data_IF_097750215442
#
_entry.id   IF_097750215442
#
_cell.length_a   1.000
_cell.length_b   1.000
_cell.length_c   1.000
_cell.angle_alpha   90.00
_cell.angle_beta   90.00
_cell.angle_gamma   90.00
#
_symmetry.space_group_name_H-M   'P 1'
#
loop_
_entity.id
_entity.type
_entity.pdbx_description
1 polymer ?
#
# COMPACT_ATOMS: atom_id res chain seq x y z
N UNK A 1 24.31 5.34 -5.54
CA UNK A 1 23.35 6.45 -5.67
C UNK A 1 22.45 6.55 -6.26
N UNK A 2 21.10 6.57 -6.21
CA UNK A 2 20.44 6.48 -7.43
C UNK A 2 20.31 7.71 -8.08
N UNK A 3 20.35 8.26 -9.36
CA UNK A 3 19.91 9.54 -9.84
C UNK A 3 18.39 9.89 -9.88
N UNK A 4 18.52 11.23 -10.48
CA UNK A 4 17.20 11.66 -10.43
C UNK A 4 16.56 11.07 -11.42
N UNK A 5 16.88 10.56 -12.36
CA UNK A 5 16.29 10.15 -13.60
C UNK A 5 15.79 8.53 -13.58
N UNK A 6 16.58 8.44 -13.07
CA UNK A 6 16.49 6.45 -12.08
C UNK A 6 15.44 6.77 -11.20
N UNK A 7 15.26 7.54 -10.11
CA UNK A 7 14.64 7.71 -9.23
C UNK A 7 12.91 7.81 -9.92
N UNK A 8 13.16 9.09 -10.82
CA UNK A 8 11.43 9.04 -11.46
C UNK A 8 11.07 7.77 -12.14
N UNK A 9 11.67 7.02 -13.01
CA UNK A 9 11.34 6.20 -13.48
C UNK A 9 11.08 4.87 -12.18
N UNK A 10 11.79 4.39 -11.38
CA UNK A 10 11.20 3.36 -10.61
C UNK A 10 9.96 4.01 -9.36
N UNK A 11 10.40 5.03 -9.08
CA UNK A 11 8.51 5.44 -8.91
C UNK A 11 7.35 5.60 -9.66
N UNK A 12 7.48 5.28 -10.57
CA UNK A 12 6.85 5.23 -11.71
C UNK A 12 6.24 3.84 -11.67
N UNK A 13 7.56 3.18 -11.90
CA UNK A 13 7.37 1.81 -11.85
C UNK A 13 6.47 1.01 -10.75
N UNK A 14 6.73 1.94 -9.21
CA UNK A 14 6.02 1.47 -8.26
C UNK A 14 4.64 1.86 -8.54
N UNK A 15 4.43 2.99 -8.99
CA UNK A 15 2.63 3.18 -8.94
C UNK A 15 2.17 2.07 -9.83
N UNK A 16 2.50 1.98 -11.28
CA UNK A 16 2.24 0.87 -12.09
C UNK A 16 2.04 -0.57 -11.54
N UNK A 17 3.20 -1.05 -10.53
CA UNK A 17 2.81 -2.27 -9.74
C UNK A 17 1.66 -2.29 -9.00
N UNK A 18 1.79 -0.88 -8.38
CA UNK A 18 0.34 -0.91 -7.28
C UNK A 18 -0.82 -0.74 -7.88
N UNK A 19 -1.08 -0.32 -9.33
CA UNK A 19 -2.13 -0.30 -10.01
C UNK A 19 -1.91 -1.68 -11.17
N UNK A 20 -1.38 -2.11 -10.93
CA UNK A 20 -1.51 -3.18 -11.59
C UNK A 20 -2.28 -4.72 -10.73
N UNK A 21 -1.69 -4.63 -9.49
CA UNK A 21 -2.04 -5.23 -7.98
C UNK A 21 -3.89 -4.85 -7.65
N UNK A 22 -4.53 -3.76 -8.05
CA UNK A 22 -5.68 -3.83 -7.94
C UNK A 22 -6.45 -4.61 -8.55
N UNK A 23 -5.84 -4.65 -10.30
CA UNK A 23 -6.64 -5.67 -10.87
C UNK A 23 -6.50 -6.66 -10.28
N UNK A 24 -5.51 -6.80 -10.12
CA UNK A 24 -5.19 -8.91 -9.69
C UNK A 24 -6.04 -9.35 -8.57
N UNK A 25 -6.08 -8.16 -7.61
CA UNK A 25 -7.06 -8.81 -6.41
C UNK A 25 -8.31 -8.55 -6.57
N UNK A 26 -9.00 -7.62 -7.60
CA UNK A 26 -9.98 -8.10 -8.55
C UNK A 26 -10.48 -9.34 -8.58
N UNK A 27 -9.70 -9.86 -9.37
CA UNK A 27 -9.81 -11.59 -10.11
C UNK A 27 -9.42 -12.47 -9.04
N UNK A 28 -8.41 -12.03 -7.98
CA UNK A 28 -8.64 -13.16 -6.83
C UNK A 28 -9.94 -13.17 -5.92
N UNK A 29 -10.29 -11.81 -5.38
CA UNK A 29 -11.74 -11.64 -5.14
C UNK A 29 -13.03 -12.56 -5.63
N UNK A 30 -12.86 -12.16 -6.98
CA UNK A 30 -13.67 -13.42 -7.99
C UNK A 30 -14.08 -14.76 -7.83
N UNK A 31 -12.34 -15.07 -7.92
CA UNK A 31 -12.37 -16.74 -7.77
C UNK A 31 -12.14 -17.41 -5.85
N UNK A 32 -12.56 -16.65 -5.16
CA UNK A 32 -12.74 -16.79 -3.82
C UNK A 32 -11.29 -16.84 -2.79
N UNK A 33 -10.69 -16.47 -3.73
CA UNK A 33 -9.01 -16.79 -2.65
C UNK A 33 -8.87 -15.50 -1.90
N UNK A 34 -9.73 -15.90 -0.92
CA UNK A 34 -10.03 -14.18 -0.17
C UNK A 34 -8.42 -14.16 0.79
N UNK A 35 -7.48 -14.95 1.02
CA UNK A 35 -6.41 -15.09 1.96
C UNK A 35 -5.29 -14.56 0.80
N UNK A 36 -5.45 -15.26 -0.41
CA UNK A 36 -4.37 -14.42 -1.18
C UNK A 36 -4.58 -12.83 -1.66
N UNK A 37 -5.80 -12.74 -1.73
CA UNK A 37 -6.30 -11.34 -1.84
C UNK A 37 -6.25 -10.51 -0.64
N UNK A 38 -5.80 -10.77 0.24
CA UNK A 38 -5.74 -9.78 1.81
C UNK A 38 -4.21 -9.79 1.28
N UNK A 39 -3.76 -10.52 1.17
CA UNK A 39 -1.88 -10.61 0.85
C UNK A 39 -1.33 -9.64 -0.25
N UNK A 40 -1.98 -9.82 -1.32
CA UNK A 40 -1.82 -8.48 -2.52
C UNK A 40 -2.28 -7.48 -2.22
N UNK A 41 -3.21 -7.30 -1.03
CA UNK A 41 -3.87 -5.90 -1.02
C UNK A 41 -2.80 -5.20 -0.28
N UNK A 42 -1.98 -5.76 0.57
CA UNK A 42 -1.37 -5.36 1.28
C UNK A 42 -0.13 -4.79 0.65
N UNK A 43 0.79 -6.06 -0.13
CA UNK A 43 1.58 -5.79 -1.30
C UNK A 43 1.33 -4.10 -2.43
N UNK A 44 0.37 -4.03 -2.77
CA UNK A 44 -0.20 -3.18 -3.80
C UNK A 44 -0.04 -1.70 -2.65
N UNK A 45 -0.71 -1.93 -1.61
CA UNK A 45 -0.25 -0.30 -0.68
C UNK A 45 1.18 -0.14 -0.56
N UNK A 46 1.81 -1.45 0.02
CA UNK A 46 3.31 -1.01 0.01
C UNK A 46 4.03 -0.45 -0.63
N UNK A 47 3.42 -0.99 -2.48
CA UNK A 47 4.95 -1.00 -3.39
C UNK A 47 4.21 1.01 -3.61
N UNK A 48 3.20 1.32 -3.21
CA UNK A 48 2.91 2.82 -3.19
C UNK A 48 3.45 3.38 -2.30
N UNK A 49 3.23 3.10 -0.97
CA UNK A 49 4.11 3.46 -0.19
C UNK A 49 5.84 3.35 -0.40
N UNK A 50 6.50 2.60 -0.98
CA UNK A 50 7.69 2.89 -1.49
C UNK A 50 7.73 4.20 -2.31
N UNK A 51 6.85 4.31 -3.44
CA UNK A 51 7.02 4.90 -4.63
C UNK A 51 7.37 6.42 -4.00
N UNK A 52 6.36 6.50 -2.66
CA UNK A 52 6.40 7.69 -1.56
C UNK A 52 7.33 7.97 -1.28
N UNK A 53 8.58 6.45 -0.54
CA UNK A 53 9.44 7.16 0.15
C UNK A 53 10.65 7.31 -1.31
N UNK A 54 10.86 6.74 -1.79
CA UNK A 54 11.62 6.98 -3.26
C UNK A 54 11.60 8.74 -3.45
N UNK A 55 10.35 9.57 -3.35
CA UNK A 55 9.99 10.79 -3.52
C UNK A 55 11.10 11.80 -3.39
N UNK A 56 10.63 11.04 -0.94
CA UNK A 56 11.54 11.56 -0.32
C UNK A 56 12.70 11.40 0.20
N UNK A 57 13.53 10.41 -0.33
CA UNK A 57 14.68 9.98 -0.38
C UNK A 57 14.77 8.62 0.80
N UNK A 58 13.60 8.40 1.61
CA UNK A 58 13.80 7.47 2.20
C UNK A 58 13.57 6.10 1.89
N UNK A 59 14.51 5.28 2.72
CA UNK A 59 15.29 4.42 2.65
C UNK A 59 15.14 2.99 3.50
N UNK A 60 14.08 2.25 3.18
CA UNK A 60 14.51 0.70 4.68
C UNK A 60 13.53 -0.21 3.97
N UNK A 61 14.44 -1.91 4.01
CA UNK A 61 13.91 -2.92 3.92
C UNK A 61 12.89 -3.18 5.08
N UNK A 62 13.05 -2.81 6.19
CA UNK A 62 11.79 -3.15 7.13
C UNK A 62 10.78 -2.23 6.89
N UNK A 63 9.65 -2.95 7.04
CA UNK A 63 7.87 -2.84 6.85
C UNK A 63 7.93 -1.86 7.82
N UNK A 64 8.03 -2.33 9.07
CA UNK A 64 7.38 -1.72 9.95
C UNK A 64 8.10 0.06 10.34
N UNK A 65 9.51 0.09 9.88
CA UNK A 65 9.87 1.44 9.91
C UNK A 65 9.76 2.10 8.81
N UNK A 66 9.17 1.91 7.35
CA UNK A 66 8.69 2.74 6.77
C UNK A 66 7.12 2.83 6.89
N UNK A 67 6.51 2.45 7.49
CA UNK A 67 5.29 2.57 8.27
C UNK A 67 5.34 3.70 9.11
N UNK A 68 6.23 3.27 10.07
CA UNK A 68 6.60 4.76 11.36
C UNK A 68 7.15 5.97 10.33
N UNK A 69 7.50 5.87 9.57
CA UNK A 69 8.17 6.88 8.51
C UNK A 69 7.08 7.72 8.14
N UNK A 70 5.79 6.76 7.35
CA UNK A 70 5.10 7.42 6.90
C UNK A 70 3.48 8.37 8.02
N UNK A 71 3.92 7.59 9.13
CA UNK A 71 3.01 8.16 10.13
C UNK A 71 3.72 9.39 10.34
N UNK A 72 4.80 9.02 10.95
CA UNK A 72 5.25 10.40 11.63
C UNK A 72 5.16 11.77 10.68
N UNK A 73 5.36 11.55 9.17
CA UNK A 73 6.33 12.44 8.39
C UNK A 73 4.69 13.01 7.59
N UNK A 74 3.79 12.14 7.75
CA UNK A 74 2.59 12.65 6.49
C UNK A 74 1.21 12.30 7.66
N UNK A 75 0.97 11.83 8.45
CA UNK A 75 0.03 11.49 9.55
C UNK A 75 -0.17 12.36 10.05
N UNK A 76 0.90 12.77 10.91
CA UNK A 76 1.25 13.48 12.07
C UNK A 76 1.17 14.68 11.86
N UNK A 77 1.57 15.02 11.22
CA UNK A 77 2.02 16.72 10.67
C UNK A 77 1.01 17.22 9.78
N UNK A 78 -0.47 16.22 9.34
CA UNK A 78 -1.77 16.91 8.80
C UNK A 78 -1.49 16.64 7.56
N UNK A 79 -0.52 16.82 6.40
CA UNK A 79 -0.31 16.57 5.19
C UNK A 79 -0.91 15.58 4.70
N UNK A 80 -1.30 14.43 4.92
CA UNK A 80 -2.11 13.22 4.41
C UNK A 80 -3.18 13.21 5.47
N UNK A 81 -4.47 12.55 5.63
CA UNK A 81 -5.17 12.94 6.62
C UNK A 81 -5.39 11.44 6.97
N UNK A 82 -5.84 11.30 8.34
CA UNK A 82 -5.42 10.33 9.20
C UNK A 82 -5.92 8.87 8.70
N UNK A 83 -7.09 8.64 8.11
CA UNK A 83 -7.77 7.55 7.83
C UNK A 83 -6.56 6.64 6.59
N UNK A 84 -5.71 7.25 6.27
CA UNK A 84 -4.85 6.65 5.40
C UNK A 84 -3.75 5.64 6.31
N UNK A 85 -3.03 6.45 7.37
CA UNK A 85 -2.53 5.69 8.38
C UNK A 85 -3.34 4.31 8.84
N UNK A 86 -4.62 4.60 9.02
CA UNK A 86 -5.66 3.69 9.29
C UNK A 86 -5.36 2.11 8.10
N UNK A 87 -5.86 3.12 7.09
CA UNK A 87 -5.81 2.04 5.88
C UNK A 87 -4.69 1.12 5.95
N UNK A 88 -3.23 2.06 5.86
CA UNK A 88 -1.68 1.44 5.89
C UNK A 88 -1.89 0.23 7.32
N UNK A 89 -2.28 0.54 8.49
CA UNK A 89 -2.24 -0.29 9.73
C UNK A 89 -2.90 -1.54 9.74
N UNK A 90 -4.12 -1.49 9.34
CA UNK A 90 -5.12 -2.38 9.28
C UNK A 90 -4.59 -3.69 7.71
N UNK A 91 -3.95 -3.11 7.04
CA UNK A 91 -3.54 -3.96 5.77
C UNK A 91 -2.43 -4.67 6.23
N UNK A 92 -1.16 -3.98 6.81
CA UNK A 92 -0.55 -5.02 7.57
C UNK A 92 -1.20 -5.50 8.54
N UNK A 93 -2.05 -5.65 9.35
CA UNK A 93 -2.28 -6.55 10.31
C UNK A 93 -3.37 -7.41 9.69
N UNK A 94 -4.13 -7.13 8.66
CA UNK A 94 -4.74 -8.66 8.03
C UNK A 94 -3.69 -9.45 7.27
N UNK A 95 -2.89 -8.56 6.32
CA UNK A 95 -2.22 -9.27 6.40
C UNK A 95 -1.21 -10.47 6.72
N UNK A 96 -0.41 -9.90 8.21
CA UNK A 96 -0.14 -10.76 9.41
C UNK A 96 -1.20 -11.85 9.48
N UNK A 97 -2.26 -11.29 9.79
CA UNK A 97 -2.90 -12.48 10.21
C UNK A 97 -3.50 -13.53 9.50
N UNK A 98 -3.74 -13.22 7.99
CA UNK A 98 -3.68 -14.21 7.12
C UNK A 98 -2.35 -15.15 6.71
N UNK A 99 -1.37 -15.02 7.23
CA UNK A 99 -0.26 -15.24 6.52
C UNK A 99 0.46 -16.47 7.72
N UNK A 100 0.04 -15.95 8.84
CA UNK A 100 0.54 -16.31 10.54
C UNK A 100 -0.66 -17.12 11.00
N UNK A 101 -1.52 -16.71 10.76
CA UNK A 101 -2.62 -17.59 11.88
C UNK A 101 -3.11 -18.60 11.60
N UNK A 102 -3.23 -19.96 11.76
CA UNK A 102 -3.35 -20.95 11.17
C UNK A 102 -5.26 -21.23 10.76
N UNK A 103 -6.25 -20.45 11.83
CA UNK A 103 -7.44 -20.93 11.33
C UNK A 103 -8.19 -19.31 11.13
N UNK A 104 -6.99 -18.49 10.47
CA UNK A 104 -7.95 -17.23 10.10
C UNK A 104 -9.16 -17.46 9.02
N UNK A 105 -10.11 -17.04 8.67
CA UNK A 105 -10.75 -16.69 7.50
C UNK A 105 -11.40 -15.75 7.39
N UNK A 106 -11.23 -14.97 6.12
CA UNK A 106 -11.84 -13.75 6.07
C UNK A 106 -13.11 -13.94 5.06
N UNK A 107 -13.78 -12.65 5.38
CA UNK A 107 -15.30 -12.84 4.78
C UNK A 107 -15.32 -12.26 3.47
N UNK A 108 -16.10 -12.38 1.88
CA UNK A 108 -15.47 -11.74 0.83
C UNK A 108 -16.13 -10.52 1.01
N UNK A 109 -17.27 -9.77 1.97
CA UNK A 109 -17.58 -8.72 2.04
C UNK A 109 -16.78 -7.97 2.48
N UNK A 110 -15.84 -8.31 3.36
CA UNK A 110 -14.80 -7.57 3.97
C UNK A 110 -13.85 -7.16 3.62
N UNK A 111 -13.12 -7.79 2.58
CA UNK A 111 -12.01 -8.11 1.57
C UNK A 111 -12.20 -7.06 0.88
N UNK A 112 -13.45 -7.04 -0.05
CA UNK A 112 -14.40 -6.28 -1.04
C UNK A 112 -13.90 -5.11 -0.08
N UNK A 113 -13.68 -5.03 0.84
CA UNK A 113 -14.54 -3.21 1.66
C UNK A 113 -12.54 -2.72 1.64
N UNK A 114 -11.25 -4.22 1.79
CA UNK A 114 -10.43 -4.06 2.05
C UNK A 114 -9.26 -3.18 0.58
N UNK A 115 -10.46 -3.62 -0.31
CA UNK A 115 -9.79 -3.71 -1.85
C UNK A 115 -10.24 -2.19 -2.21
N UNK A 116 -11.47 -1.95 -1.80
CA UNK A 116 -11.85 -0.08 -2.42
C UNK A 116 -10.99 0.79 -1.11
N UNK A 117 -10.61 0.09 0.19
CA UNK A 117 -9.63 0.85 0.62
C UNK A 117 -7.99 0.94 0.20
N UNK A 118 -7.73 0.24 -0.17
CA UNK A 118 -6.59 -0.50 -1.23
C UNK A 118 -6.59 0.73 -2.50
N UNK A 119 -7.57 0.83 -3.30
CA UNK A 119 -7.60 1.90 -4.23
C UNK A 119 -7.67 2.96 -3.88
N UNK A 120 -8.68 3.67 -3.08
CA UNK A 120 -8.35 5.33 -1.89
C UNK A 120 -6.91 5.24 -1.82
N UNK A 121 -6.48 4.78 -1.19
CA UNK A 121 -4.97 4.78 -0.89
C UNK A 121 -3.71 5.08 -1.98
N UNK A 122 -4.14 3.93 -2.87
CA UNK A 122 -2.89 4.18 -3.77
C UNK A 122 -3.77 5.66 -4.86
N UNK A 123 -4.88 5.50 -4.86
CA UNK A 123 -5.23 7.17 -5.43
C UNK A 123 -4.49 8.30 -4.74
N UNK A 124 -4.82 8.61 -3.68
CA UNK A 124 -4.30 9.35 -2.66
C UNK A 124 -2.45 9.54 -2.73
N UNK A 125 -1.88 8.46 -2.71
CA UNK A 125 -0.58 8.54 -2.76
C UNK A 125 -0.07 8.80 -4.56
N UNK A 126 -0.95 8.38 -5.32
CA UNK A 126 0.07 9.02 -6.89
C UNK A 126 -0.50 10.51 -6.70
N UNK A 127 -1.55 11.12 -6.74
CA UNK A 127 -2.03 12.49 -6.37
C UNK A 127 -1.00 13.06 -5.66
N UNK A 128 -0.80 12.92 -4.30
CA UNK A 128 0.14 13.46 -3.59
C UNK A 128 1.53 13.81 -4.05
N UNK A 129 2.00 12.46 -4.72
CA UNK A 129 3.48 12.51 -5.54
C UNK A 129 3.41 13.04 -6.35
N UNK A 130 2.38 13.34 -7.56
CA UNK A 130 2.24 13.96 -8.70
C UNK A 130 1.94 15.68 -8.09
N UNK A 131 1.62 16.23 -7.38
CA UNK A 131 1.32 16.96 -6.99
C UNK A 131 2.54 18.20 -6.48
N UNK A 132 3.52 17.18 -5.53
CA UNK A 132 4.72 18.08 -5.35
C UNK A 132 5.59 17.97 -6.42
N UNK A 133 5.15 17.82 -7.39
CA UNK A 133 6.43 17.92 -8.34
C UNK A 133 6.61 19.54 -8.94
#
# INVERSE_FOLDING_TARGET
>A
MINDDDRRELIEYRLKQAKETTVEVDKLIAADLLKVAVNRIYYGIFYCLNALALKYNFQSSKHLQLIGWFNNNFIKSGLIETKYGKILRDSFKNRSDGDYAPFIEFEKKDVIEMHEDMKDFINKLDQFIREGE
#
